data_IF_929244273190
#
_entry.id   IF_929244273190
#
_cell.length_a   1.000
_cell.length_b   1.000
_cell.length_c   1.000
_cell.angle_alpha   90.00
_cell.angle_beta   90.00
_cell.angle_gamma   90.00
#
_symmetry.space_group_name_H-M   'P 1'
#
loop_
_entity.id
_entity.type
_entity.pdbx_description
1 polymer ?
#
# COMPACT_ATOMS: atom_id res chain seq x y z
N UNK A 1 1.68 4.46 6.16
CA UNK A 1 2.99 5.48 6.49
C UNK A 1 3.14 5.92 7.80
N UNK A 2 2.32 6.68 8.34
CA UNK A 2 2.68 7.36 9.83
C UNK A 2 3.35 6.72 10.71
N UNK A 3 2.89 5.62 10.67
CA UNK A 3 3.37 4.88 11.92
C UNK A 3 4.32 4.18 11.58
N UNK A 4 4.94 3.77 10.24
CA UNK A 4 6.18 3.34 10.11
C UNK A 4 7.26 4.29 9.54
N UNK A 5 7.06 5.39 9.56
CA UNK A 5 7.78 6.40 9.12
C UNK A 5 8.50 7.11 10.25
N UNK A 6 10.36 7.01 9.84
CA UNK A 6 11.01 7.20 11.58
C UNK A 6 11.75 8.39 11.01
N UNK A 7 12.35 9.36 11.91
CA UNK A 7 13.72 10.10 11.12
C UNK A 7 14.54 9.58 11.32
N UNK A 8 15.24 8.57 11.56
CA UNK A 8 16.37 7.38 10.60
C UNK A 8 15.66 6.79 9.12
N UNK A 9 14.80 6.39 9.13
CA UNK A 9 13.90 5.80 8.31
C UNK A 9 13.82 6.87 6.99
N UNK A 10 13.72 8.27 7.35
CA UNK A 10 13.62 9.36 6.28
C UNK A 10 14.67 9.42 5.68
N UNK A 11 15.62 9.62 6.68
CA UNK A 11 17.25 10.17 6.72
C UNK A 11 17.58 9.04 5.31
N UNK A 12 17.63 8.07 5.69
CA UNK A 12 18.25 6.89 4.56
C UNK A 12 17.55 6.86 3.46
N UNK A 13 16.49 7.25 3.35
CA UNK A 13 15.62 7.56 1.80
C UNK A 13 15.18 8.66 1.21
N UNK A 14 15.52 10.21 2.17
CA UNK A 14 15.46 11.47 1.65
C UNK A 14 16.32 11.67 -0.01
N UNK A 15 17.45 11.23 -0.46
CA UNK A 15 18.40 11.34 -1.16
C UNK A 15 18.34 10.28 -2.08
N UNK A 16 17.23 9.21 -2.01
CA UNK A 16 16.92 8.19 -3.31
C UNK A 16 15.61 8.98 -4.27
N UNK A 17 15.75 7.89 -5.13
CA UNK A 17 15.10 8.62 -6.13
C UNK A 17 14.76 7.55 -7.05
N UNK A 18 14.01 7.06 -8.05
CA UNK A 18 13.48 5.96 -9.34
C UNK A 18 14.03 7.08 -10.29
N UNK A 19 14.40 6.09 -11.31
CA UNK A 19 14.80 6.75 -12.22
C UNK A 19 13.58 7.37 -12.79
N UNK A 20 12.21 8.03 -12.53
CA UNK A 20 11.67 8.62 -13.48
C UNK A 20 11.20 9.69 -12.59
N UNK A 21 12.52 10.08 -10.94
CA UNK A 21 12.47 11.14 -10.43
C UNK A 21 11.85 10.89 -9.18
N UNK A 22 10.53 10.29 -8.54
CA UNK A 22 9.99 10.00 -7.60
C UNK A 22 11.03 9.90 -6.41
N UNK A 23 10.49 10.74 -5.38
CA UNK A 23 11.30 10.17 -4.15
C UNK A 23 10.43 10.13 -2.82
N UNK A 24 10.96 9.86 -1.69
CA UNK A 24 10.45 9.69 -0.71
C UNK A 24 9.09 11.04 -0.32
N UNK A 25 9.55 12.23 -0.54
CA UNK A 25 8.45 12.95 0.07
C UNK A 25 7.50 12.91 -1.24
N UNK A 26 7.30 12.74 -2.13
CA UNK A 26 6.11 12.15 -3.65
C UNK A 26 5.18 11.30 -2.73
N UNK A 27 6.06 9.97 -2.33
CA UNK A 27 5.27 8.89 -1.67
C UNK A 27 4.69 9.54 -0.61
N UNK A 28 4.80 9.97 0.33
CA UNK A 28 4.00 10.68 1.69
C UNK A 28 3.31 11.57 1.36
N UNK A 29 3.39 12.65 0.42
CA UNK A 29 2.86 13.96 0.34
C UNK A 29 1.58 13.63 0.94
N UNK A 30 0.38 12.43 0.39
CA UNK A 30 -0.83 12.46 0.85
C UNK A 30 -0.97 12.25 2.11
N UNK A 31 -0.32 11.24 3.31
CA UNK A 31 -0.23 11.04 4.10
C UNK A 31 -0.17 11.96 5.17
N UNK A 32 1.00 13.38 4.91
CA UNK A 32 1.13 14.10 5.25
C UNK A 32 0.12 15.39 5.54
N UNK A 33 -0.83 15.40 4.31
CA UNK A 33 -1.58 16.94 4.16
C UNK A 33 -2.99 16.05 4.68
N UNK A 34 -3.34 14.62 4.92
CA UNK A 34 -4.32 13.85 5.35
C UNK A 34 -4.34 13.10 6.28
N UNK A 35 -4.38 13.68 7.68
CA UNK A 35 -3.94 13.23 9.00
C UNK A 35 -4.56 12.13 9.15
N UNK A 36 -5.69 11.98 8.60
CA UNK A 36 -6.72 10.18 8.80
C UNK A 36 -7.86 10.76 8.94
N UNK A 37 -8.85 9.90 9.08
CA UNK A 37 -10.59 9.84 9.31
C UNK A 37 -11.13 8.94 10.21
N UNK A 38 -11.71 9.23 11.46
CA UNK A 38 -12.23 8.67 12.51
C UNK A 38 -12.17 7.05 12.31
N UNK A 39 -12.95 6.67 11.20
CA UNK A 39 -13.43 5.97 11.24
C UNK A 39 -12.56 4.32 10.02
N UNK A 40 -11.73 5.47 9.35
CA UNK A 40 -11.16 4.15 8.21
C UNK A 40 -9.71 4.61 8.42
N UNK A 41 -8.71 3.30 8.44
CA UNK A 41 -7.07 3.61 8.53
C UNK A 41 -6.93 4.32 6.85
N UNK A 42 -6.71 5.10 6.60
CA UNK A 42 -5.57 5.69 5.28
C UNK A 42 -4.33 5.02 5.37
N UNK A 43 -3.66 4.54 4.30
CA UNK A 43 -2.72 4.29 3.98
C UNK A 43 -1.55 5.40 4.19
N UNK A 44 -2.10 6.04 3.57
CA UNK A 44 -1.17 7.76 3.30
C UNK A 44 0.25 7.82 2.57
N UNK A 45 0.41 6.92 1.58
CA UNK A 45 1.17 6.87 0.59
C UNK A 45 1.00 6.08 -0.63
N UNK A 46 1.75 6.81 -1.55
CA UNK A 46 1.41 6.33 -3.31
C UNK A 46 2.32 5.82 -4.16
N UNK A 47 2.81 5.30 -4.74
CA UNK A 47 3.58 4.63 -5.80
C UNK A 47 3.50 5.79 -6.74
N UNK A 48 4.69 5.92 -7.66
CA UNK A 48 4.20 6.84 -8.61
C UNK A 48 5.11 5.88 -10.08
N UNK A 49 5.18 4.90 -9.36
CA UNK A 49 6.13 3.74 -10.73
C UNK A 49 6.24 2.68 -10.14
N UNK A 50 6.65 1.52 -11.10
CA UNK A 50 7.09 0.35 -10.80
C UNK A 50 8.36 0.00 -9.47
N UNK A 51 8.96 0.81 -10.04
CA UNK A 51 10.73 0.81 -9.23
C UNK A 51 10.33 1.19 -7.78
N UNK A 52 9.12 2.43 -7.41
CA UNK A 52 9.16 3.15 -6.45
C UNK A 52 9.17 2.03 -5.13
N UNK A 53 8.30 0.38 -6.04
CA UNK A 53 8.34 -0.41 -4.55
C UNK A 53 9.46 -1.28 -4.09
N UNK A 54 10.71 -0.88 -5.16
CA UNK A 54 11.88 -1.67 -5.44
C UNK A 54 13.07 -1.18 -4.25
N UNK A 55 13.06 0.89 -4.57
CA UNK A 55 14.08 1.73 -4.14
C UNK A 55 13.12 2.10 -3.12
N UNK A 56 12.54 2.28 -2.58
CA UNK A 56 11.89 2.78 -1.16
C UNK A 56 11.05 1.59 -0.13
N UNK A 57 11.52 -0.16 -0.71
CA UNK A 57 11.07 -1.03 0.17
C UNK A 57 10.93 -0.53 1.77
N UNK A 58 11.94 -0.23 2.05
CA UNK A 58 12.24 -0.17 3.45
C UNK A 58 10.98 0.55 4.76
N UNK A 59 10.33 1.52 3.77
CA UNK A 59 8.83 2.27 4.24
C UNK A 59 7.82 1.45 3.79
N UNK A 60 7.75 0.69 2.40
CA UNK A 60 6.62 0.17 1.73
C UNK A 60 6.33 -1.03 2.03
N UNK A 61 7.07 -1.70 2.62
CA UNK A 61 7.37 -3.09 3.12
C UNK A 61 6.25 -3.25 4.37
N UNK A 62 7.03 -2.73 5.63
CA UNK A 62 6.41 -2.40 6.84
C UNK A 62 4.32 -1.90 6.31
N UNK A 63 4.47 -1.19 5.67
CA UNK A 63 2.93 -0.18 5.05
C UNK A 63 2.26 -1.47 4.99
N UNK A 64 2.61 -2.47 3.92
CA UNK A 64 1.99 -2.96 3.18
C UNK A 64 1.29 -4.60 3.94
N UNK A 65 2.77 -4.91 4.73
CA UNK A 65 2.41 -5.87 5.73
C UNK A 65 1.59 -5.55 6.44
N UNK A 66 1.35 -4.29 7.44
CA UNK A 66 0.12 -3.71 8.26
C UNK A 66 -1.51 -3.48 7.70
N UNK A 67 -0.71 -3.05 6.12
CA UNK A 67 -2.54 -3.18 5.54
C UNK A 67 -3.31 -4.49 5.16
N UNK A 68 -2.22 -5.19 4.92
CA UNK A 68 -2.97 -6.95 4.05
C UNK A 68 -2.91 -7.76 5.53
N UNK A 69 -2.61 -7.46 6.55
CA UNK A 69 -3.07 -8.34 7.74
C UNK A 69 -2.18 -9.51 7.75
N UNK A 70 -0.73 -8.72 7.63
CA UNK A 70 0.31 -9.32 8.31
C UNK A 70 1.41 -10.36 7.02
N UNK A 71 1.13 -9.67 5.61
CA UNK A 71 1.45 -10.25 4.39
C UNK A 71 2.70 -9.89 4.20
N UNK A 72 3.91 -11.06 4.66
CA UNK A 72 5.16 -10.78 4.72
C UNK A 72 5.84 -10.09 3.22
N UNK A 73 7.30 -9.56 3.64
CA UNK A 73 7.53 -9.51 1.93
C UNK A 73 8.36 -10.77 1.22
N UNK A 74 8.17 -11.97 2.20
CA UNK A 74 8.64 -12.97 1.69
C UNK A 74 7.32 -14.15 1.35
N UNK A 75 5.87 -13.55 1.25
CA UNK A 75 4.81 -13.91 1.14
C UNK A 75 4.69 -13.65 -0.32
N UNK A 76 3.89 -14.91 -1.84
CA UNK A 76 4.02 -14.76 -2.98
C UNK A 76 2.56 -14.81 -3.30
N UNK A 77 2.33 -13.70 -4.42
CA UNK A 77 0.90 -13.55 -4.55
C UNK A 77 0.23 -14.42 -5.13
N UNK A 78 -0.70 -14.93 -5.04
CA UNK A 78 -1.51 -16.15 -6.14
C UNK A 78 -2.53 -15.45 -6.89
N UNK A 79 -2.70 -14.99 -8.12
CA UNK A 79 -3.50 -14.88 -8.97
C UNK A 79 -4.59 -16.01 -9.51
N UNK A 80 -5.85 -15.94 -9.61
CA UNK A 80 -6.74 -16.54 -10.46
C UNK A 80 -7.61 -15.85 -10.88
N UNK A 81 -7.82 -15.82 -12.38
CA UNK A 81 -8.26 -15.22 -13.05
C UNK A 81 -9.98 -16.06 -13.81
N UNK A 82 -9.89 -17.63 -13.53
CA UNK A 82 -10.99 -18.17 -13.85
C UNK A 82 -11.94 -17.83 -13.73
N UNK A 83 -13.44 -17.94 -14.27
CA UNK A 83 -14.22 -17.16 -13.29
C UNK A 83 -14.82 -18.96 -13.10
N UNK A 84 -14.24 -19.80 -13.87
CA UNK A 84 -15.03 -21.20 -13.17
C UNK A 84 -14.56 -21.48 -11.82
N UNK A 85 -13.78 -21.05 -11.43
CA UNK A 85 -13.14 -20.96 -9.62
C UNK A 85 -13.89 -20.49 -8.75
N UNK A 86 -14.87 -19.41 -9.46
CA UNK A 86 -15.55 -18.42 -8.63
C UNK A 86 -16.43 -19.34 -8.17
N UNK A 87 -17.15 -19.74 -6.74
CA UNK A 87 -17.88 -20.00 -5.85
C UNK A 87 -19.30 -18.97 -5.54
N UNK A 88 -20.43 -19.00 -5.91
CA UNK A 88 -21.58 -17.91 -5.59
C UNK A 88 -22.12 -18.32 -4.32
N UNK A 89 -21.57 -18.10 -3.27
CA UNK A 89 -21.91 -18.43 -2.28
C UNK A 89 -23.46 -18.25 -1.67
N UNK A 90 -24.47 -17.39 -2.68
CA UNK A 90 -26.03 -16.93 -2.60
C UNK A 90 -26.50 -16.29 -3.70
N UNK A 91 -27.63 -16.46 -4.27
CA UNK A 91 -28.08 -15.91 -5.02
C UNK A 91 -28.48 -14.52 -4.12
N UNK A 92 -27.83 -13.44 -4.59
CA UNK A 92 -28.16 -12.06 -3.90
C UNK A 92 -30.07 -11.96 -4.75
N UNK A 93 -30.50 -12.48 -4.00
CA UNK A 93 -32.22 -11.80 -4.31
C UNK A 93 -32.23 -10.39 -4.12
N UNK A 94 -32.19 -9.55 -4.93
CA UNK A 94 -32.65 -8.31 -4.78
C UNK A 94 -34.24 -8.07 -4.13
N UNK A 95 -34.38 -7.19 -3.05
CA UNK A 95 -35.59 -7.31 -2.48
C UNK A 95 -36.34 -6.43 -3.90
N UNK A 96 -37.36 -6.77 -4.43
CA UNK A 96 -37.64 -6.29 -4.76
C UNK A 96 -39.17 -5.54 -4.10
N UNK A 97 -39.20 -4.19 -3.76
CA UNK A 97 -40.56 -3.27 -2.92
C UNK A 97 -41.65 -3.15 -4.13
#
# INVERSE_FOLDING_TARGET
MAKALTPALYAQLRDKQTSSGFTVDDVIQTGVDNPGHPYIMAVGCVAGDEETYVVLKPLLDPIIEARHGGYKPTDKHKTDLNPAHLKVGMTWTPNMS
#
